data_IF_986008233747
#
_entry.id   IF_986008233747
#
_cell.length_a   1.000
_cell.length_b   1.000
_cell.length_c   1.000
_cell.angle_alpha   90.00
_cell.angle_beta   90.00
_cell.angle_gamma   90.00
#
_symmetry.space_group_name_H-M   'P 1'
#
loop_
_entity.id
_entity.type
_entity.pdbx_description
1 polymer ?
#
# COMPACT_ATOMS: atom_id res chain seq x y z
N UNK A 1 21.19 11.78 16.90
CA UNK A 1 20.08 11.44 15.75
C UNK A 1 20.51 10.98 14.68
N UNK A 2 20.31 9.73 13.95
CA UNK A 2 20.78 8.62 13.36
C UNK A 2 19.53 9.39 11.63
N UNK A 3 20.70 9.93 10.80
CA UNK A 3 20.14 9.93 9.37
C UNK A 3 19.09 9.32 8.81
N UNK A 4 18.09 9.83 7.76
CA UNK A 4 17.32 9.02 7.23
C UNK A 4 17.03 9.99 5.88
N UNK A 5 17.07 8.36 4.93
CA UNK A 5 16.31 8.94 3.41
C UNK A 5 14.87 8.36 3.51
N UNK A 6 13.96 9.28 2.86
CA UNK A 6 12.78 9.27 2.56
C UNK A 6 13.09 8.32 1.04
N UNK A 7 12.22 7.33 0.85
CA UNK A 7 12.46 6.90 -0.42
C UNK A 7 10.92 6.97 -1.01
N UNK A 8 10.67 7.54 -2.76
CA UNK A 8 9.31 7.48 -3.22
C UNK A 8 9.89 6.80 -4.32
N UNK A 9 8.63 5.43 -4.44
CA UNK A 9 8.63 4.92 -6.03
C UNK A 9 7.22 5.84 -6.75
N UNK A 10 7.34 5.64 -8.13
CA UNK A 10 6.16 6.51 -8.22
C UNK A 10 6.36 6.38 -9.87
N UNK A 11 5.05 6.62 -10.77
CA UNK A 11 4.60 6.53 -11.81
C UNK A 11 2.95 7.19 -12.42
N UNK A 12 3.35 8.13 -13.02
CA UNK A 12 2.31 8.69 -12.97
C UNK A 12 1.45 9.30 -12.04
N UNK A 13 2.01 10.28 -10.93
CA UNK A 13 1.79 10.83 -9.82
C UNK A 13 1.94 12.43 -9.75
N UNK A 14 1.99 13.10 -10.94
CA UNK A 14 1.86 14.33 -11.07
C UNK A 14 1.14 15.16 -10.11
N UNK A 15 -0.44 14.54 -9.60
CA UNK A 15 -1.07 14.90 -8.70
C UNK A 15 -0.98 14.98 -7.22
N UNK A 16 0.26 13.85 -6.75
CA UNK A 16 0.45 13.68 -5.95
C UNK A 16 1.90 14.48 -4.97
N UNK A 17 2.97 14.06 -6.25
CA UNK A 17 4.03 13.98 -5.67
C UNK A 17 4.58 14.82 -4.84
N UNK A 18 3.92 16.26 -5.24
CA UNK A 18 4.69 17.49 -4.48
C UNK A 18 4.20 17.84 -3.47
N UNK A 19 3.40 16.98 -2.78
CA UNK A 19 3.18 16.95 -1.41
C UNK A 19 3.49 15.91 -0.78
N UNK A 20 3.56 14.36 -1.52
CA UNK A 20 4.53 13.33 -1.04
C UNK A 20 5.74 14.12 -0.25
N UNK A 21 6.67 14.67 -1.17
CA UNK A 21 7.91 15.47 -0.81
C UNK A 21 7.87 16.37 0.19
N UNK A 22 6.98 17.26 -0.06
CA UNK A 22 6.83 18.28 0.96
C UNK A 22 6.27 17.57 2.52
N UNK A 23 6.14 16.76 2.67
CA UNK A 23 5.40 16.26 3.87
C UNK A 23 6.76 15.25 4.45
N UNK A 24 8.00 14.71 3.67
CA UNK A 24 9.23 14.64 3.59
C UNK A 24 10.25 15.32 3.95
N UNK A 25 10.10 16.80 3.43
CA UNK A 25 11.00 17.80 3.76
C UNK A 25 11.88 17.72 5.49
N UNK A 26 11.73 16.98 5.84
CA UNK A 26 12.46 16.77 7.29
C UNK A 26 13.54 15.87 7.01
N UNK A 27 13.46 15.23 6.51
CA UNK A 27 14.69 13.78 5.86
C UNK A 27 16.00 14.83 5.80
N UNK A 28 17.05 13.67 5.86
CA UNK A 28 18.09 14.47 5.46
C UNK A 28 18.37 14.57 4.05
N UNK A 29 18.01 13.35 3.55
CA UNK A 29 17.77 13.03 1.59
C UNK A 29 16.06 12.79 1.38
N UNK A 30 15.67 13.05 0.43
CA UNK A 30 14.54 12.03 -0.73
C UNK A 30 15.43 11.71 -1.64
N UNK A 31 14.88 10.81 -2.06
CA UNK A 31 15.10 10.09 -3.20
C UNK A 31 13.58 9.15 -4.12
N UNK A 32 13.29 9.95 -5.25
CA UNK A 32 12.26 9.38 -5.64
C UNK A 32 13.04 8.69 -6.87
N UNK A 33 12.20 7.22 -7.29
CA UNK A 33 12.46 6.51 -7.89
C UNK A 33 11.63 6.26 -9.22
N UNK A 34 11.34 7.15 -10.32
CA UNK A 34 10.69 7.00 -11.34
C UNK A 34 10.87 5.91 -12.08
N UNK A 35 9.05 5.31 -12.64
CA UNK A 35 9.11 4.36 -13.18
C UNK A 35 8.78 4.28 -15.02
N UNK A 36 9.00 5.78 -15.35
CA UNK A 36 9.01 5.90 -16.85
C UNK A 36 7.50 6.84 -16.98
N UNK A 37 7.17 7.71 -15.96
CA UNK A 37 6.16 8.43 -16.30
C UNK A 37 6.25 9.72 -17.06
N UNK A 38 4.65 10.16 -17.93
CA UNK A 38 4.80 10.86 -18.73
C UNK A 38 3.93 11.63 -18.56
N UNK A 39 3.50 11.81 -17.20
CA UNK A 39 2.43 13.35 -16.71
C UNK A 39 3.34 14.63 -16.34
N UNK A 40 4.50 14.46 -16.33
CA UNK A 40 5.38 15.79 -15.58
C UNK A 40 5.17 15.43 -13.80
N UNK A 41 5.51 13.90 -13.48
CA UNK A 41 5.78 13.71 -12.22
C UNK A 41 7.31 14.21 -11.99
N UNK A 42 8.20 13.60 -13.33
CA UNK A 42 9.96 13.50 -12.65
C UNK A 42 10.12 15.11 -12.39
N UNK A 43 9.21 16.07 -13.69
CA UNK A 43 10.04 17.22 -13.58
C UNK A 43 9.09 18.28 -12.12
N UNK A 44 7.92 17.56 -11.87
CA UNK A 44 7.89 18.46 -10.25
C UNK A 44 8.55 18.23 -9.24
N UNK A 45 9.12 16.46 -8.99
CA UNK A 45 10.10 16.47 -8.54
C UNK A 45 11.03 16.87 -8.44
N UNK A 46 11.80 16.81 -9.64
CA UNK A 46 13.23 17.72 -10.10
C UNK A 46 12.88 19.36 -9.47
N UNK A 47 11.96 19.69 -9.84
CA UNK A 47 11.12 21.18 -8.90
C UNK A 47 11.80 21.33 -7.87
N UNK A 48 11.62 20.40 -6.89
CA UNK A 48 11.62 20.14 -5.38
C UNK A 48 12.53 20.16 -5.00
N UNK A 49 13.95 20.33 -5.97
CA UNK A 49 14.83 19.97 -5.73
C UNK A 49 15.65 18.88 -4.97
N UNK A 50 15.04 17.32 -5.16
CA UNK A 50 15.12 16.08 -4.62
C UNK A 50 15.91 15.19 -6.07
N UNK A 51 16.68 14.54 -5.15
CA UNK A 51 17.17 13.13 -6.56
C UNK A 51 16.04 12.41 -6.88
N UNK A 52 16.58 12.04 -8.38
CA UNK A 52 15.65 11.41 -8.98
C UNK A 52 16.17 10.93 -9.89
N UNK A 53 16.18 9.30 -9.62
CA UNK A 53 16.64 8.03 -10.74
C UNK A 53 15.01 7.62 -11.28
N UNK A 54 15.47 7.25 -12.68
CA UNK A 54 14.50 6.76 -13.66
C UNK A 54 15.00 5.24 -13.65
N UNK A 55 14.09 4.00 -13.31
CA UNK A 55 14.20 3.02 -13.70
C UNK A 55 13.27 2.09 -14.39
N UNK A 56 13.69 1.12 -15.10
CA UNK A 56 12.46 0.11 -15.75
C UNK A 56 11.41 0.07 -14.65
N UNK A 57 10.60 -0.66 -14.93
CA UNK A 57 9.17 -1.17 -13.48
C UNK A 57 9.60 -2.63 -13.78
N UNK A 58 9.86 -3.50 -12.68
CA UNK A 58 9.99 -4.94 -12.59
C UNK A 58 9.86 -5.35 -11.36
N UNK A 59 8.21 -4.42 -10.89
CA UNK A 59 7.65 -4.85 -9.85
C UNK A 59 8.09 -4.51 -8.58
N UNK A 60 6.56 -3.83 -7.78
CA UNK A 60 7.13 -3.05 -6.50
C UNK A 60 8.01 -3.53 -5.24
N UNK A 61 8.57 -5.31 -5.37
CA UNK A 61 9.60 -5.38 -4.55
C UNK A 61 10.82 -5.08 -4.64
N UNK A 62 11.00 -5.40 -6.15
CA UNK A 62 12.42 -4.78 -6.84
C UNK A 62 12.37 -2.93 -6.52
N UNK A 63 11.65 -2.54 -7.08
CA UNK A 63 11.45 -1.32 -7.09
C UNK A 63 11.81 -0.36 -5.46
N UNK A 64 11.13 -1.21 -4.49
CA UNK A 64 11.42 -0.44 -3.36
C UNK A 64 12.89 -1.02 -2.54
N UNK A 65 13.02 -1.90 -3.20
CA UNK A 65 14.36 -2.65 -2.55
C UNK A 65 15.93 -1.32 -3.45
N UNK A 66 15.13 -1.68 -4.70
CA UNK A 66 16.27 -0.66 -5.59
C UNK A 66 16.27 0.76 -4.94
N UNK A 67 15.34 1.26 -4.12
CA UNK A 67 15.13 2.84 -4.03
C UNK A 67 16.33 2.50 -2.26
N UNK A 68 15.67 1.92 -1.38
CA UNK A 68 16.65 1.76 -0.27
C UNK A 68 17.96 1.13 -0.51
N UNK A 69 18.34 0.92 -1.83
CA UNK A 69 19.82 0.79 -1.99
C UNK A 69 20.79 2.11 -2.45
N UNK A 70 19.72 2.75 -3.21
CA UNK A 70 20.29 3.56 -4.00
C UNK A 70 19.92 4.44 -2.59
N UNK A 71 19.73 4.95 -1.52
CA UNK A 71 19.30 5.78 -0.50
C UNK A 71 21.00 6.20 -0.23
N UNK A 72 20.88 7.47 0.49
CA UNK A 72 21.71 8.12 1.44
C UNK A 72 22.56 7.48 2.28
N UNK A 73 21.08 7.11 3.21
CA UNK A 73 21.43 6.79 4.92
C UNK A 73 20.95 5.00 4.71
N UNK A 74 21.45 4.82 6.17
CA UNK A 74 20.86 3.32 6.52
C UNK A 74 19.65 2.87 6.93
N UNK A 75 19.13 4.25 7.55
CA UNK A 75 17.32 4.55 7.59
C UNK A 75 16.86 4.67 6.90
N UNK A 76 15.43 3.76 6.16
CA UNK A 76 14.51 4.33 5.37
C UNK A 76 13.37 4.50 5.89
N UNK A 77 12.87 5.72 5.58
CA UNK A 77 11.26 5.24 5.34
C UNK A 77 10.92 5.65 3.82
N UNK A 78 10.30 4.15 3.73
CA UNK A 78 9.30 4.37 2.23
C UNK A 78 7.72 4.49 2.08
N UNK A 79 8.22 5.49 1.18
CA UNK A 79 6.63 6.45 1.59
C UNK A 79 6.37 6.50 -0.11
N UNK A 80 4.91 5.82 -0.35
CA UNK A 80 3.93 5.78 -1.84
C UNK A 80 3.76 7.41 -1.95
N UNK A 81 3.82 7.52 -3.38
CA UNK A 81 3.75 9.02 -3.86
C UNK A 81 2.56 9.45 -3.51
N UNK A 82 1.18 8.52 -3.21
CA UNK A 82 -0.21 8.98 -3.07
C UNK A 82 -0.30 8.46 -0.98
N UNK A 83 0.66 9.05 -0.60
CA UNK A 83 0.97 9.24 1.43
C UNK A 83 2.05 10.13 1.68
N UNK A 84 1.19 10.87 2.72
CA UNK A 84 2.01 12.11 3.18
C UNK A 84 2.17 11.37 5.03
N UNK A 85 3.44 12.46 5.39
CA UNK A 85 3.82 12.17 6.46
C UNK A 85 2.94 13.56 7.54
N UNK A 86 2.11 13.19 8.39
CA UNK A 86 1.94 14.52 9.14
C UNK A 86 2.57 14.79 10.20
N UNK A 87 2.56 16.17 10.67
CA UNK A 87 3.41 16.56 11.66
C UNK A 87 3.52 15.76 13.06
N UNK A 88 2.58 14.92 13.47
CA UNK A 88 2.73 14.52 14.62
C UNK A 88 3.68 12.68 14.33
N UNK A 89 3.35 11.89 12.98
CA UNK A 89 4.47 11.50 12.79
C UNK A 89 5.75 11.39 12.44
N UNK A 90 6.08 12.51 11.94
CA UNK A 90 7.33 13.25 11.76
C UNK A 90 8.11 13.40 13.01
N UNK A 91 7.10 14.08 13.81
CA UNK A 91 8.10 14.23 15.34
C UNK A 91 8.31 12.87 15.71
N UNK A 92 7.50 12.26 15.68
CA UNK A 92 7.76 10.70 16.41
C UNK A 92 8.49 10.01 15.63
N UNK A 93 8.89 9.86 14.31
CA UNK A 93 10.04 9.77 13.54
C UNK A 93 11.21 10.12 14.44
N UNK A 94 11.63 11.52 14.25
CA UNK A 94 12.35 12.42 14.80
C UNK A 94 12.80 11.46 15.90
N UNK A 95 11.99 11.48 16.74
CA UNK A 95 12.11 11.01 18.32
C UNK A 95 12.37 9.93 18.32
N UNK A 96 12.20 8.98 17.41
CA UNK A 96 12.24 7.48 17.32
C UNK A 96 13.86 7.61 16.66
N UNK A 97 14.60 8.10 16.03
CA UNK A 97 15.61 8.18 15.37
C UNK A 97 16.74 8.71 16.17
N UNK A 98 16.66 9.75 17.15
CA UNK A 98 17.18 10.67 18.17
C UNK A 98 18.31 10.16 18.61
N UNK A 99 18.23 8.91 19.46
CA UNK A 99 18.76 7.91 20.53
C UNK A 99 19.18 6.61 19.08
N UNK A 100 19.22 5.71 19.73
CA UNK A 100 19.57 4.41 19.58
C UNK A 100 18.62 3.65 19.19
N UNK A 101 17.83 3.48 18.09
CA UNK A 101 16.36 2.89 18.27
C UNK A 101 16.91 1.52 18.70
N UNK A 102 15.61 1.14 19.48
CA UNK A 102 15.67 -0.47 20.15
C UNK A 102 15.25 -1.78 18.84
N UNK A 103 14.36 -1.27 17.73
CA UNK A 103 14.04 -2.10 16.61
C UNK A 103 14.49 -1.64 15.29
N UNK A 104 15.15 -2.44 14.56
CA UNK A 104 15.31 -2.28 13.21
C UNK A 104 14.37 -2.21 11.94
N UNK A 105 13.14 -2.31 12.61
CA UNK A 105 11.74 -1.64 11.90
C UNK A 105 10.81 -1.42 12.81
N UNK A 106 9.98 -0.67 12.11
CA UNK A 106 8.83 0.13 12.62
C UNK A 106 7.14 0.12 11.80
N UNK A 107 6.49 -0.53 12.34
CA UNK A 107 5.07 -0.50 11.74
C UNK A 107 4.74 0.90 12.20
N UNK A 108 3.97 1.46 11.00
CA UNK A 108 3.10 2.73 11.18
C UNK A 108 1.62 2.11 10.67
N UNK A 109 0.62 2.83 11.56
CA UNK A 109 -0.62 2.42 11.18
C UNK A 109 -1.06 3.55 9.97
N UNK A 110 -1.38 3.27 8.42
CA UNK A 110 -1.91 4.23 7.67
C UNK A 110 -3.78 4.25 8.14
N UNK A 111 -4.02 5.46 7.83
CA UNK A 111 -5.54 5.90 7.45
C UNK A 111 -5.52 5.99 5.76
N UNK A 112 -6.90 5.96 5.37
CA UNK A 112 -7.01 5.99 3.98
C UNK A 112 -7.67 7.43 3.81
N UNK A 113 -7.67 8.41 3.10
CA UNK A 113 -9.06 9.57 2.69
C UNK A 113 -9.43 8.64 1.65
N UNK A 114 -10.85 8.50 2.06
CA UNK A 114 -11.79 8.04 0.84
C UNK A 114 -13.38 8.41 1.23
N UNK A 115 -14.20 8.68 -0.01
CA UNK A 115 -15.32 8.95 0.00
C UNK A 115 -15.56 10.31 0.96
N UNK A 116 -14.46 11.76 0.99
CA UNK A 116 -14.54 12.88 1.38
C UNK A 116 -13.98 13.08 2.53
N UNK A 117 -13.80 11.44 3.23
CA UNK A 117 -12.84 11.76 4.50
C UNK A 117 -11.95 10.79 4.88
N UNK A 118 -11.45 10.64 6.09
CA UNK A 118 -10.67 10.04 6.64
C UNK A 118 -11.15 8.50 7.11
N UNK A 119 -10.80 7.38 7.05
CA UNK A 119 -11.70 6.15 7.24
C UNK A 119 -10.92 5.71 8.27
N UNK A 120 -11.52 5.80 9.75
CA UNK A 120 -10.67 5.18 10.67
C UNK A 120 -11.84 3.40 11.52
N UNK A 121 -12.63 3.04 10.39
CA UNK A 121 -13.31 2.22 10.63
C UNK A 121 -12.61 0.93 9.48
N UNK A 122 -13.91 -0.08 10.01
CA UNK A 122 -13.69 -0.80 8.33
C UNK A 122 -12.33 -2.03 8.49
N UNK A 123 -12.32 -2.49 7.25
CA UNK A 123 -10.66 -3.18 6.45
C UNK A 123 -9.77 -2.44 6.28
N UNK A 124 -10.39 -0.98 6.31
CA UNK A 124 -9.25 0.26 6.00
C UNK A 124 -8.23 0.32 7.37
N UNK A 125 -8.87 0.37 8.29
CA UNK A 125 -8.22 1.18 9.77
C UNK A 125 -8.02 -0.25 10.71
N UNK A 126 -7.59 -0.01 11.71
CA UNK A 126 -5.70 0.26 10.98
C UNK A 126 -5.46 -0.83 9.99
N UNK A 127 -4.25 0.03 9.11
CA UNK A 127 -3.50 -0.56 8.30
C UNK A 127 -1.87 -0.36 8.50
N UNK A 128 -1.80 -1.47 9.45
CA UNK A 128 -0.24 -1.40 9.65
C UNK A 128 0.96 -1.69 8.77
N UNK A 129 1.27 -0.41 8.41
CA UNK A 129 2.48 -1.03 7.13
C UNK A 129 3.90 -0.44 7.50
N UNK A 130 4.74 -1.67 7.33
CA UNK A 130 6.53 -1.67 7.88
C UNK A 130 7.31 -0.37 6.84
N UNK A 131 7.15 0.70 7.60
CA UNK A 131 7.67 1.71 6.71
C UNK A 131 9.22 2.87 6.66
N UNK A 132 9.42 2.58 7.87
CA UNK A 132 10.39 3.00 8.68
C UNK A 132 11.03 1.74 9.37
N UNK A 133 13.16 1.36 8.14
CA UNK A 133 13.19 0.59 8.95
C UNK A 133 14.68 0.89 8.30
N UNK A 134 15.40 -0.47 8.80
CA UNK A 134 17.05 0.03 8.79
C UNK A 134 17.58 -1.16 7.84
N UNK A 135 17.91 -0.51 6.04
CA UNK A 135 18.23 -1.19 5.00
C UNK A 135 19.10 -2.79 5.26
N UNK A 136 20.13 -2.50 6.17
CA UNK A 136 20.75 -3.82 6.56
C UNK A 136 20.17 -5.09 7.51
N UNK A 137 19.08 -5.02 7.91
CA UNK A 137 18.15 -5.55 8.27
C UNK A 137 16.71 -5.76 8.15
N UNK A 138 16.94 -5.23 6.87
CA UNK A 138 14.87 -5.25 6.41
C UNK A 138 15.50 -5.50 5.11
N UNK A 139 13.91 -5.62 4.50
CA UNK A 139 14.23 -5.84 2.78
C UNK A 139 12.54 -5.75 2.37
N UNK A 140 12.16 -5.45 1.54
CA UNK A 140 11.20 -5.78 0.54
C UNK A 140 10.90 -7.25 0.13
N UNK A 141 10.05 -7.62 1.10
CA UNK A 141 9.53 -9.45 0.29
C UNK A 141 8.10 -9.40 -0.17
N UNK A 142 7.90 -10.38 -1.16
CA UNK A 142 6.22 -10.77 -1.67
C UNK A 142 6.01 -11.61 -3.05
N UNK A 143 5.29 -11.27 -3.27
CA UNK A 143 4.57 -11.63 -4.29
C UNK A 143 3.19 -10.98 -4.53
N UNK A 144 2.76 -10.67 -6.16
CA UNK A 144 1.28 -9.82 -6.46
C UNK A 144 1.22 -8.69 -5.58
N UNK A 145 -0.08 -8.54 -4.58
CA UNK A 145 -0.65 -8.09 -3.61
C UNK A 145 0.18 -7.94 -2.60
N UNK A 146 0.66 -9.07 -1.89
CA UNK A 146 1.42 -8.92 -0.58
C UNK A 146 2.94 -8.61 -0.22
N UNK A 147 3.38 -7.68 -0.48
CA UNK A 147 4.40 -6.78 -0.58
C UNK A 147 4.67 -6.45 0.96
N UNK A 148 5.93 -6.78 1.53
CA UNK A 148 6.07 -6.44 3.10
C UNK A 148 7.18 -5.81 3.20
N UNK A 149 7.63 -5.22 4.33
CA UNK A 149 9.04 -5.06 4.53
C UNK A 149 9.32 -6.26 5.28
N UNK A 150 10.11 -7.26 5.39
CA UNK A 150 10.56 -8.38 6.24
C UNK A 150 11.74 -7.71 6.93
N UNK A 151 11.54 -7.88 8.49
CA UNK A 151 12.50 -7.31 9.61
C UNK A 151 13.02 -8.48 10.01
N UNK A 152 14.84 -8.39 10.08
CA UNK A 152 15.31 -9.34 11.07
C UNK A 152 15.23 -8.77 12.43
N UNK A 153 14.80 -9.83 13.29
CA UNK A 153 14.93 -9.70 14.45
C UNK A 153 13.00 -8.44 14.63
N UNK A 154 12.96 -8.17 16.27
CA UNK A 154 11.81 -7.53 16.69
C UNK A 154 11.86 -6.66 16.02
N UNK A 155 10.32 -6.17 15.61
CA UNK A 155 9.67 -4.55 14.96
C UNK A 155 8.80 -4.12 16.38
N UNK A 156 9.15 -2.89 16.24
CA UNK A 156 8.86 -1.89 17.25
C UNK A 156 7.22 -1.67 16.24
N UNK A 157 6.43 -0.52 16.84
CA UNK A 157 5.22 0.38 16.16
C UNK A 157 5.28 1.51 16.51
N UNK A 158 4.75 2.84 15.61
CA UNK A 158 4.70 3.79 15.33
C UNK A 158 2.95 4.09 16.30
N UNK A 159 3.03 5.27 16.38
CA UNK A 159 1.82 5.38 16.69
C UNK A 159 0.51 6.25 16.18
N UNK A 160 1.12 7.34 15.47
CA UNK A 160 0.85 8.37 14.58
C UNK A 160 0.62 7.56 13.31
N UNK A 161 -0.39 8.32 12.87
CA UNK A 161 -0.75 7.96 11.63
C UNK A 161 -0.28 8.35 10.26
N UNK A 162 0.02 7.25 9.14
CA UNK A 162 0.81 7.84 7.84
C UNK A 162 -0.90 7.93 6.80
N UNK A 163 -0.91 9.39 6.66
CA UNK A 163 -2.11 9.66 5.57
C UNK A 163 -1.99 9.28 4.06
N UNK A 164 -2.89 8.39 3.42
CA UNK A 164 -2.76 7.84 2.08
C UNK A 164 -4.50 7.95 1.37
N UNK A 165 -4.02 9.03 0.12
CA UNK A 165 -4.61 9.48 -0.57
C UNK A 165 -5.17 7.64 -1.34
N UNK A 166 -5.78 6.78 -1.24
CA UNK A 166 -5.79 5.40 -1.67
C UNK A 166 -6.41 5.48 -3.24
N UNK A 167 -7.50 5.68 -3.36
CA UNK A 167 -9.04 6.24 -4.48
C UNK A 167 -9.26 7.86 -4.65
N UNK A 168 -9.00 8.05 -6.37
CA UNK A 168 -9.52 9.52 -6.71
C UNK A 168 -10.86 9.31 -6.60
N UNK A 169 -11.79 7.83 -6.93
CA UNK A 169 -13.33 8.11 -6.71
C UNK A 169 -13.44 7.05 -6.56
N UNK A 170 -14.77 6.41 -6.55
CA UNK A 170 -15.96 4.80 -6.76
C UNK A 170 -15.47 3.99 -7.65
N UNK A 171 -15.18 5.17 -9.21
CA UNK A 171 -14.83 4.23 -10.54
C UNK A 171 -13.36 2.88 -10.01
N UNK A 172 -12.45 4.02 -9.49
CA UNK A 172 -11.26 3.88 -9.35
C UNK A 172 -11.10 2.75 -8.86
N UNK A 173 -11.73 2.76 -7.28
CA UNK A 173 -12.40 1.47 -6.64
C UNK A 173 -12.41 0.28 -7.13
N UNK A 174 -13.39 0.55 -7.86
CA UNK A 174 -14.55 -0.78 -9.04
C UNK A 174 -13.46 -1.60 -9.92
N UNK A 175 -12.23 -0.82 -10.18
CA UNK A 175 -11.29 -0.99 -11.03
C UNK A 175 -10.45 -1.80 -10.85
N UNK A 176 -10.10 -1.53 -9.03
CA UNK A 176 -9.39 -2.04 -8.50
C UNK A 176 -9.70 -3.35 -8.15
N UNK A 177 -10.91 -3.04 -7.45
CA UNK A 177 -11.53 -4.57 -6.59
C UNK A 177 -11.37 -5.61 -7.85
N UNK A 178 -11.97 -5.25 -9.42
CA UNK A 178 -11.65 -6.34 -10.39
C UNK A 178 -10.31 -6.63 -10.42
N UNK A 179 -9.71 -6.14 -10.12
CA UNK A 179 -8.93 -6.33 -10.84
C UNK A 179 -7.58 -7.11 -9.61
N UNK A 180 -7.92 -6.89 -8.11
CA UNK A 180 -7.43 -7.46 -6.89
C UNK A 180 -7.93 -9.10 -7.06
N UNK A 181 -9.55 -8.83 -7.12
CA UNK A 181 -10.19 -9.96 -7.25
C UNK A 181 -10.00 -11.36 -7.84
N UNK A 182 -9.38 -10.67 -8.87
CA UNK A 182 -8.86 -11.57 -10.02
C UNK A 182 -7.58 -12.35 -9.38
N UNK A 183 -6.35 -11.32 -8.94
CA UNK A 183 -5.26 -11.95 -9.20
C UNK A 183 -4.95 -12.99 -7.69
N UNK A 184 -6.24 -12.68 -6.71
CA UNK A 184 -6.76 -13.14 -5.47
C UNK A 184 -7.48 -14.66 -5.60
N UNK A 185 -8.54 -14.62 -6.76
CA UNK A 185 -8.72 -15.83 -7.28
C UNK A 185 -7.74 -17.10 -8.11
N UNK A 186 -6.74 -16.23 -8.77
CA UNK A 186 -5.78 -17.03 -9.18
C UNK A 186 -4.91 -17.60 -8.42
N UNK A 187 -4.27 -17.25 -7.44
CA UNK A 187 -3.27 -17.23 -6.12
C UNK A 187 -4.09 -18.45 -5.38
N UNK A 188 -4.99 -18.49 -5.22
CA UNK A 188 -6.43 -19.32 -4.60
C UNK A 188 -6.31 -20.63 -5.76
N UNK A 189 -6.36 -20.73 -6.84
CA UNK A 189 -6.47 -21.65 -7.88
C UNK A 189 -5.09 -22.36 -7.62
N UNK A 190 -4.08 -21.76 -8.00
CA UNK A 190 -2.61 -21.86 -7.87
C UNK A 190 -2.44 -22.72 -6.66
N UNK A 191 -2.95 -22.36 -5.50
CA UNK A 191 -2.65 -22.65 -4.31
C UNK A 191 -3.56 -24.06 -3.69
N UNK A 192 -3.87 -24.53 -4.91
CA UNK A 192 -5.21 -25.25 -5.11
C UNK A 192 -6.36 -25.52 -4.83
N UNK A 193 -6.68 -24.38 -3.42
CA UNK A 193 -8.39 -23.95 -2.99
C UNK A 193 -8.99 -24.13 -4.17
N UNK A 194 -10.51 -24.42 -3.80
CA UNK A 194 -11.21 -25.05 -4.68
C UNK A 194 -12.28 -24.28 -3.61
N UNK A 195 -13.61 -23.63 -4.56
CA UNK A 195 -15.00 -23.22 -4.29
C UNK A 195 -16.56 -23.72 -4.64
N UNK A 196 -17.30 -23.59 -4.29
CA UNK A 196 -18.51 -23.87 -4.22
C UNK A 196 -19.34 -22.49 -4.08
N UNK A 197 -21.19 -23.04 -4.79
CA UNK A 197 -22.02 -22.28 -4.34
C UNK A 197 -22.84 -21.91 -2.38
N UNK A 198 -21.51 -22.49 -1.89
CA UNK A 198 -22.03 -22.09 -0.26
C UNK A 198 -21.23 -20.91 0.03
N UNK A 199 -20.02 -21.07 -0.36
CA UNK A 199 -19.18 -20.22 -0.10
C UNK A 199 -19.04 -19.09 -0.88
N UNK A 200 -19.71 -19.21 -2.16
CA UNK A 200 -19.84 -18.01 -2.88
C UNK A 200 -21.42 -17.23 -2.15
N UNK A 201 -22.34 -18.19 -1.76
CA UNK A 201 -23.49 -17.36 -0.94
C UNK A 201 -23.29 -16.57 0.39
N UNK A 202 -22.24 -17.81 1.17
CA UNK A 202 -21.94 -16.49 2.64
C UNK A 202 -20.78 -16.02 2.69
N UNK A 203 -19.77 -16.27 1.77
CA UNK A 203 -18.61 -15.02 2.26
C UNK A 203 -18.91 -14.12 2.56
N UNK A 204 -19.73 -13.23 1.09
CA UNK A 204 -20.21 -12.11 1.29
C UNK A 204 -20.68 -11.38 2.14
N UNK A 205 -21.84 -12.04 2.76
CA UNK A 205 -22.88 -11.55 3.60
C UNK A 205 -22.30 -11.20 5.29
N UNK A 206 -20.82 -12.10 5.46
CA UNK A 206 -20.17 -12.57 6.23
C UNK A 206 -18.85 -11.36 6.59
N UNK A 207 -18.57 -11.31 5.05
CA UNK A 207 -17.42 -9.85 5.06
C UNK A 207 -18.48 -8.35 5.22
N UNK A 208 -19.68 -8.26 4.96
CA UNK A 208 -20.27 -7.05 5.10
C UNK A 208 -20.58 -6.94 6.93
N UNK A 209 -21.15 -8.03 7.49
CA UNK A 209 -20.96 -8.20 8.81
C UNK A 209 -19.70 -7.84 10.01
N UNK A 210 -18.25 -8.41 9.18
CA UNK A 210 -17.43 -8.54 9.67
C UNK A 210 -17.30 -6.71 9.95
N UNK A 211 -17.65 -6.13 8.44
CA UNK A 211 -16.63 -4.79 8.40
C UNK A 211 -17.78 -3.38 9.13
N UNK A 212 -18.95 -3.95 8.56
CA UNK A 212 -19.79 -2.62 9.47
C UNK A 212 -20.18 -2.68 10.74
N UNK A 213 -20.49 -4.01 11.18
CA UNK A 213 -20.91 -4.65 12.57
C UNK A 213 -19.96 -4.40 13.56
N UNK A 214 -18.62 -5.51 13.53
CA UNK A 214 -17.80 -5.89 13.99
C UNK A 214 -16.57 -4.97 13.95
N UNK A 215 -15.95 -4.01 12.64
CA UNK A 215 -15.25 -3.57 12.40
C UNK A 215 -15.56 -1.95 12.64
N UNK A 216 -17.18 -1.66 13.15
CA UNK A 216 -17.96 -0.17 13.49
C UNK A 216 -17.83 0.09 12.36
N UNK A 217 -17.65 0.09 10.69
CA UNK A 217 -18.34 0.60 9.99
C UNK A 217 -19.70 2.09 10.00
N UNK A 218 -20.42 1.45 10.55
CA UNK A 218 -21.01 2.08 11.00
C UNK A 218 -21.07 3.67 11.64
N UNK A 219 -20.03 3.89 12.33
CA UNK A 219 -19.41 5.17 12.80
C UNK A 219 -19.00 5.80 11.67
N UNK A 220 -18.56 5.41 10.52
CA UNK A 220 -18.50 6.29 9.46
C UNK A 220 -19.46 6.52 8.43
N UNK A 221 -20.54 6.22 8.85
CA UNK A 221 -22.01 6.86 8.38
C UNK A 221 -22.06 6.19 6.59
N UNK A 222 -22.26 6.47 5.87
CA UNK A 222 -22.70 6.50 4.59
C UNK A 222 -21.65 5.87 3.67
N UNK A 223 -20.40 6.33 4.05
CA UNK A 223 -18.46 6.33 3.63
C UNK A 223 -18.63 4.52 4.10
N UNK A 224 -18.80 4.24 5.25
CA UNK A 224 -18.38 3.39 5.92
C UNK A 224 -19.19 1.98 5.67
N UNK A 225 -20.55 2.59 5.21
CA UNK A 225 -21.61 1.35 4.68
C UNK A 225 -21.17 1.21 3.27
N UNK A 226 -21.05 2.12 2.46
CA UNK A 226 -20.07 2.24 1.19
C UNK A 226 -18.78 1.13 0.82
N UNK A 227 -17.90 1.24 1.65
CA UNK A 227 -16.88 0.71 1.73
C UNK A 227 -17.61 -0.79 2.34
N UNK A 228 -18.12 -1.31 3.49
CA UNK A 228 -18.43 -2.61 3.75
C UNK A 228 -19.49 -3.43 2.46
N UNK A 229 -19.95 -2.36 1.88
CA UNK A 229 -20.46 -3.08 0.37
C UNK A 229 -19.65 -3.44 -0.43
N UNK A 230 -18.72 -2.21 -0.77
CA UNK A 230 -17.83 -2.71 -1.77
C UNK A 230 -16.75 -4.39 -1.01
N UNK A 231 -16.33 -4.12 -0.12
CA UNK A 231 -15.58 -5.28 0.48
C UNK A 231 -16.60 -6.38 0.31
N UNK A 232 -17.48 -6.61 0.73
CA UNK A 232 -18.30 -7.79 0.89
C UNK A 232 -18.49 -8.34 -1.06
N UNK A 233 -18.54 -7.18 -1.56
CA UNK A 233 -18.67 -7.56 -3.04
C UNK A 233 -16.74 -7.83 -3.58
N UNK A 234 -16.54 -7.07 -3.40
CA UNK A 234 -14.90 -7.94 -3.42
C UNK A 234 -14.74 -8.95 -3.04
N UNK A 235 -15.17 -9.76 -1.52
CA UNK A 235 -14.79 -11.12 -1.49
C UNK A 235 -15.73 -12.00 -2.24
N UNK A 236 -17.07 -11.09 -3.00
CA UNK A 236 -18.10 -12.13 -3.56
C UNK A 236 -17.48 -12.22 -5.06
N UNK A 237 -16.51 -11.40 -5.63
CA UNK A 237 -16.17 -11.86 -6.93
C UNK A 237 -14.70 -12.63 -7.04
N UNK A 238 -14.36 -12.10 -5.80
CA UNK A 238 -12.94 -13.43 -5.59
C UNK A 238 -13.37 -14.65 -5.78
N UNK A 239 -14.66 -15.44 -5.04
CA UNK A 239 -15.02 -16.63 -5.28
C UNK A 239 -16.00 -17.57 -6.40
N UNK A 240 -16.46 -16.62 -7.00
CA UNK A 240 -17.12 -16.28 -8.48
C UNK A 240 -15.90 -16.32 -9.22
N UNK A 241 -14.87 -15.85 -9.85
CA UNK A 241 -14.07 -15.94 -10.22
C UNK A 241 -13.11 -17.02 -9.99
N UNK A 242 -13.01 -17.84 -8.81
CA UNK A 242 -12.49 -18.98 -8.22
C UNK A 242 -12.98 -19.84 -9.10
N UNK A 243 -14.52 -19.92 -8.41
CA UNK A 243 -15.29 -21.20 -9.35
C UNK A 243 -15.03 -21.28 -10.68
N UNK A 244 -15.33 -19.90 -11.52
CA UNK A 244 -15.29 -20.01 -12.87
C UNK A 244 -13.83 -20.47 -13.32
N UNK A 245 -12.78 -20.19 -12.97
CA UNK A 245 -11.57 -20.46 -13.31
C UNK A 245 -11.41 -22.41 -13.35
N UNK A 246 -12.01 -22.60 -11.92
CA UNK A 246 -12.63 -24.40 -12.01
C UNK A 246 -13.14 -25.34 -13.42
N UNK A 247 -13.73 -24.50 -13.69
CA UNK A 247 -14.72 -25.01 -14.78
C UNK A 247 -14.11 -24.93 -16.35
N UNK A 248 -13.09 -23.66 -16.15
CA UNK A 248 -12.76 -23.15 -17.51
C UNK A 248 -11.16 -23.01 -17.31
N UNK A 249 -10.23 -23.92 -17.55
CA UNK A 249 -8.84 -23.73 -16.83
C UNK A 249 -7.91 -22.75 -17.95
N UNK A 250 -8.19 -23.18 -19.30
CA UNK A 250 -7.43 -23.19 -20.54
C UNK A 250 -7.88 -22.19 -21.11
N UNK A 251 -8.83 -21.21 -20.89
CA UNK A 251 -9.42 -20.30 -21.63
C UNK A 251 -8.81 -18.70 -21.37
N UNK A 252 -8.53 -18.62 -19.98
CA UNK A 252 -8.50 -17.20 -19.17
C UNK A 252 -7.20 -16.92 -18.60
N UNK A 253 -6.12 -17.48 -19.21
CA UNK A 253 -4.74 -17.07 -18.94
C UNK A 253 -4.20 -16.27 -19.98
N UNK A 254 -3.79 -14.49 -19.73
CA UNK A 254 -3.61 -14.04 -20.64
C UNK A 254 -1.98 -13.57 -19.95
N UNK A 255 -1.22 -14.41 -21.39
CA UNK A 255 0.22 -14.71 -20.81
C UNK A 255 0.73 -13.13 -19.72
N UNK A 256 1.50 -13.41 -19.02
CA UNK A 256 2.02 -12.28 -18.08
C UNK A 256 3.28 -11.47 -18.34
N UNK A 257 3.28 -11.33 -20.07
CA UNK A 257 4.58 -10.76 -20.85
C UNK A 257 3.84 -9.27 -21.04
N UNK A 258 2.83 -8.74 -20.65
CA UNK A 258 2.28 -7.51 -21.02
C UNK A 258 1.66 -6.36 -20.58
N UNK A 259 2.46 -5.85 -19.07
CA UNK A 259 2.21 -4.65 -18.34
C UNK A 259 2.91 -4.50 -17.50
#
# INVERSE_FOLDING_TARGET
>A
MHPLTVTIITLNEAAHIADAIDSASFADDILVVDSGSTDGTVDIARGKGVRVLTREWTGYVDQKNYAAEQASHDWIFSLDADERIPSALRDEIRATLADDPPFHGYRVPRVSFHLGRWIRTTDFYPDYQTRLYHRRFARWRGRYVHESVTVDGPSGQLKNDLQHYSFSDLRDQIQRINHYSTLAARQMYESGRRTGPVEIAIHPPAAFLRNYILRKGFLDGTAGLTISLMNAWSVGLKFMKLWELQRSPKSQIPNSKSQ
#
